data_IF_055835327493
#
_entry.id   IF_055835327493
#
_cell.length_a   1.000
_cell.length_b   1.000
_cell.length_c   1.000
_cell.angle_alpha   90.00
_cell.angle_beta   90.00
_cell.angle_gamma   90.00
#
_symmetry.space_group_name_H-M   'P 1'
#
loop_
_entity.id
_entity.type
_entity.pdbx_description
1 polymer ?
#
# COMPACT_ATOMS: atom_id res chain seq x y z
N UNK A 1 7.14 36.86 -16.43
CA UNK A 1 7.40 35.64 -15.41
C UNK A 1 6.62 35.63 -14.60
N UNK A 2 5.66 34.31 -14.59
CA UNK A 2 4.54 35.07 -14.27
C UNK A 2 4.01 33.99 -12.61
N UNK A 3 4.46 35.31 -11.61
CA UNK A 3 4.07 34.80 -10.03
C UNK A 3 3.33 34.02 -9.19
N UNK A 4 2.21 33.06 -10.11
CA UNK A 4 1.52 32.36 -9.75
C UNK A 4 1.84 31.19 -10.18
N UNK A 5 3.00 30.88 -11.00
CA UNK A 5 3.98 29.17 -11.37
C UNK A 5 5.00 29.43 -10.54
N UNK A 6 6.17 30.38 -10.02
CA UNK A 6 6.88 30.25 -8.95
C UNK A 6 6.35 29.47 -7.86
N UNK A 7 5.10 30.22 -6.92
CA UNK A 7 4.80 29.50 -5.89
C UNK A 7 4.30 27.92 -6.01
N UNK A 8 4.02 27.59 -7.34
CA UNK A 8 3.32 25.89 -7.22
C UNK A 8 5.00 24.93 -7.71
N UNK A 9 6.52 25.52 -7.66
CA UNK A 9 8.11 25.24 -7.51
C UNK A 9 8.30 24.64 -6.49
N UNK A 10 8.40 26.30 -5.62
CA UNK A 10 8.97 26.19 -4.76
C UNK A 10 7.90 25.60 -3.41
N UNK A 11 6.62 25.59 -3.45
CA UNK A 11 5.65 25.03 -2.54
C UNK A 11 6.10 23.05 -2.28
N UNK A 12 6.16 23.20 -3.91
CA UNK A 12 6.45 21.38 -4.30
C UNK A 12 7.77 21.24 -3.86
N UNK A 13 9.03 21.70 -4.24
CA UNK A 13 10.40 21.44 -3.53
C UNK A 13 10.34 21.54 -2.12
N UNK A 14 9.73 22.35 -1.38
CA UNK A 14 9.45 22.73 0.21
C UNK A 14 9.16 21.51 0.80
N UNK A 15 8.25 21.10 0.24
CA UNK A 15 7.53 19.74 0.46
C UNK A 15 7.90 18.68 0.66
N UNK A 16 9.14 18.65 -0.76
CA UNK A 16 9.73 17.28 -1.18
C UNK A 16 10.92 17.14 -0.07
N UNK A 17 11.53 18.46 -0.03
CA UNK A 17 12.55 18.36 1.09
C UNK A 17 12.35 17.89 2.37
N UNK A 18 11.11 18.51 2.79
CA UNK A 18 10.88 18.40 4.11
C UNK A 18 10.39 16.78 4.09
N UNK A 19 9.72 16.07 3.23
CA UNK A 19 9.32 14.98 3.51
C UNK A 19 10.53 13.90 3.52
N UNK A 20 11.50 14.46 2.39
CA UNK A 20 12.96 13.44 2.79
C UNK A 20 13.57 13.63 3.54
N UNK A 21 13.17 14.44 4.28
CA UNK A 21 14.30 14.59 5.51
C UNK A 21 13.20 13.95 6.60
N UNK A 22 12.11 14.07 6.79
CA UNK A 22 11.32 13.43 7.99
C UNK A 22 11.33 11.35 7.38
N UNK A 23 11.62 11.64 6.19
CA UNK A 23 11.01 10.07 6.10
C UNK A 23 12.35 9.39 6.36
N UNK A 24 13.61 10.39 6.22
CA UNK A 24 15.52 9.99 6.64
C UNK A 24 15.34 9.88 8.29
N UNK A 25 14.74 10.82 8.82
CA UNK A 25 14.90 10.84 10.60
C UNK A 25 13.98 9.39 11.02
N UNK A 26 13.04 8.94 10.34
CA UNK A 26 12.16 7.85 10.97
C UNK A 26 13.12 6.38 10.11
N UNK A 27 13.50 6.73 9.35
CA UNK A 27 14.21 5.57 9.13
C UNK A 27 15.73 5.51 10.14
N UNK A 28 15.92 6.35 9.98
CA UNK A 28 16.73 6.09 11.41
C UNK A 28 17.12 5.77 12.42
N UNK A 29 15.97 6.28 13.03
CA UNK A 29 15.45 5.86 14.43
C UNK A 29 15.12 4.40 14.12
N UNK A 30 14.44 3.89 13.23
CA UNK A 30 14.35 2.43 12.68
C UNK A 30 15.71 1.66 12.74
N UNK A 31 16.09 2.01 11.91
CA UNK A 31 18.05 1.33 11.52
C UNK A 31 18.45 1.27 13.38
N UNK A 32 18.19 2.16 13.98
CA UNK A 32 19.05 2.07 15.49
C UNK A 32 18.44 1.46 16.34
N UNK A 33 17.18 1.17 16.45
CA UNK A 33 16.86 0.36 17.17
C UNK A 33 16.49 -1.42 16.48
N UNK A 34 16.80 -1.34 15.11
CA UNK A 34 16.93 -2.33 14.42
C UNK A 34 18.75 -2.83 14.66
N UNK A 35 19.69 -2.15 14.62
CA UNK A 35 21.02 -2.25 15.09
C UNK A 35 21.13 -2.41 16.55
N UNK A 36 20.37 -1.95 17.35
CA UNK A 36 20.75 -2.26 18.77
C UNK A 36 20.20 -3.79 19.22
N UNK A 37 19.06 -4.03 18.32
CA UNK A 37 18.17 -5.11 19.40
C UNK A 37 18.29 -6.69 18.35
N UNK A 38 18.68 -6.60 16.86
CA UNK A 38 18.45 -7.76 16.65
C UNK A 38 20.08 -7.71 15.03
N UNK A 39 21.12 -6.93 15.22
CA UNK A 39 22.21 -6.95 14.44
C UNK A 39 22.63 -8.25 14.22
N UNK A 40 22.93 -9.25 15.23
CA UNK A 40 24.07 -9.99 14.73
C UNK A 40 23.01 -11.27 13.83
N UNK A 41 21.71 -11.46 13.82
CA UNK A 41 20.97 -12.21 12.73
C UNK A 41 20.82 -11.38 11.67
N UNK A 42 20.23 -10.67 11.81
CA UNK A 42 20.26 -9.14 10.62
C UNK A 42 21.52 -9.09 9.56
N UNK A 43 22.67 -9.53 10.22
CA UNK A 43 23.85 -9.21 9.51
C UNK A 43 24.25 -10.66 9.08
N UNK A 44 23.94 -11.71 9.74
CA UNK A 44 23.76 -13.12 9.25
C UNK A 44 23.18 -13.41 8.08
N UNK A 45 22.03 -12.36 8.00
CA UNK A 45 21.23 -12.54 6.91
C UNK A 45 22.31 -12.04 5.29
N UNK A 46 22.82 -10.98 5.72
CA UNK A 46 22.86 -10.27 4.33
C UNK A 46 24.97 -10.54 4.15
N UNK A 47 25.02 -10.37 2.82
CA UNK A 47 26.30 -10.06 2.49
C UNK A 47 26.81 -9.51 1.23
N UNK A 48 28.47 -9.22 0.99
CA UNK A 48 28.81 -8.19 -0.24
C UNK A 48 28.94 -6.97 0.66
N UNK A 49 29.06 -5.49 -0.01
CA UNK A 49 29.01 -4.26 0.43
C UNK A 49 27.17 -3.86 1.43
N UNK A 50 26.38 -4.68 1.89
CA UNK A 50 25.54 -4.83 2.90
C UNK A 50 26.07 -5.52 4.32
N UNK A 51 26.50 -6.46 4.04
CA UNK A 51 27.22 -7.57 5.34
C UNK A 51 28.54 -7.17 5.68
N UNK A 52 29.02 -6.22 5.17
CA UNK A 52 30.68 -6.21 4.90
C UNK A 52 31.14 -6.10 6.44
N UNK A 53 30.66 -5.24 7.23
CA UNK A 53 30.79 -5.03 8.86
C UNK A 53 30.83 -5.87 9.80
N UNK A 54 32.16 -6.49 11.10
CA UNK A 54 31.29 -7.07 12.31
C UNK A 54 30.89 -5.99 13.40
N UNK A 55 29.80 -5.27 13.58
CA UNK A 55 29.46 -4.80 15.09
C UNK A 55 28.60 -3.59 14.09
N UNK A 56 27.46 -2.97 15.43
CA UNK A 56 27.04 -2.07 15.00
C UNK A 56 27.51 -0.80 15.06
N UNK A 57 28.04 -0.41 13.89
CA UNK A 57 28.82 0.43 13.30
C UNK A 57 27.98 1.94 12.58
N UNK A 58 28.76 3.21 12.68
CA UNK A 58 27.84 4.31 11.52
C UNK A 58 27.42 3.67 10.15
N UNK A 59 28.18 2.97 9.67
CA UNK A 59 28.21 2.27 8.02
C UNK A 59 26.78 1.59 8.35
N UNK A 60 26.72 0.68 9.02
CA UNK A 60 26.20 -0.03 9.10
C UNK A 60 24.69 0.79 9.63
N UNK A 61 24.03 1.57 10.48
CA UNK A 61 23.27 2.23 10.83
C UNK A 61 22.78 3.06 9.29
N UNK A 62 23.84 3.82 8.64
CA UNK A 62 22.98 4.57 7.21
C UNK A 62 22.86 3.56 6.37
N UNK A 63 23.27 2.25 6.14
CA UNK A 63 23.19 1.37 4.97
C UNK A 63 21.55 0.84 5.64
N UNK A 64 21.72 0.60 6.79
CA UNK A 64 19.97 0.00 7.23
C UNK A 64 18.95 0.96 7.19
N UNK A 65 19.34 1.93 7.24
CA UNK A 65 18.29 3.39 7.24
C UNK A 65 18.13 3.83 5.77
N UNK A 66 19.39 3.55 4.89
CA UNK A 66 18.62 3.77 3.17
C UNK A 66 18.04 2.57 2.50
N UNK A 67 18.49 1.49 3.10
CA UNK A 67 17.01 0.03 3.21
C UNK A 67 16.15 0.21 3.26
N UNK A 68 15.62 0.82 4.76
CA UNK A 68 14.58 1.04 5.08
C UNK A 68 13.59 1.52 4.55
N UNK A 69 14.26 3.14 3.58
CA UNK A 69 14.05 4.43 2.91
C UNK A 69 13.51 3.34 2.09
N UNK A 70 14.22 3.01 1.12
CA UNK A 70 13.96 2.42 0.10
C UNK A 70 12.78 1.16 0.20
N UNK A 71 12.90 0.30 0.78
CA UNK A 71 11.82 -0.81 0.90
C UNK A 71 10.55 -0.10 1.47
N UNK A 72 10.31 1.03 2.35
CA UNK A 72 9.29 1.99 2.18
C UNK A 72 8.80 2.52 1.36
N UNK A 73 9.33 2.90 0.00
CA UNK A 73 8.65 3.10 -1.46
C UNK A 73 8.86 2.11 -2.37
N UNK A 74 8.23 0.87 -1.70
CA UNK A 74 8.26 -0.30 -2.82
C UNK A 74 9.14 -0.80 -3.35
N UNK A 75 10.66 0.02 -3.54
CA UNK A 75 11.60 0.07 -4.21
C UNK A 75 12.58 -1.84 -3.91
N UNK A 76 12.17 -2.38 -5.48
CA UNK A 76 13.67 -3.02 -4.99
C UNK A 76 13.66 -3.74 -6.82
N UNK A 77 15.15 -3.68 -6.96
CA UNK A 77 15.14 -3.97 -8.70
C UNK A 77 15.83 -5.43 -8.38
N UNK A 78 15.24 -6.13 -9.68
CA UNK A 78 15.37 -7.23 -9.89
C UNK A 78 14.38 -8.37 -9.70
N UNK A 79 13.95 -9.39 -9.78
CA UNK A 79 13.11 -10.30 -8.98
C UNK A 79 12.89 -10.36 -7.35
N UNK A 80 13.42 -9.46 -6.79
CA UNK A 80 12.74 -9.01 -5.17
C UNK A 80 11.65 -8.38 -5.23
N UNK A 81 10.42 -8.38 -5.20
CA UNK A 81 9.55 -7.30 -4.91
C UNK A 81 9.15 -7.93 -2.75
N UNK A 82 8.97 -6.63 -1.83
CA UNK A 82 8.99 -6.96 -0.85
C UNK A 82 7.63 -6.20 -0.19
N UNK A 83 6.41 -6.61 -0.36
CA UNK A 83 5.30 -6.17 0.51
C UNK A 83 5.30 -5.76 1.65
N UNK A 84 6.37 -4.96 2.45
CA UNK A 84 5.75 -4.60 3.59
C UNK A 84 4.85 -2.94 3.93
N UNK A 85 3.70 -3.22 3.78
CA UNK A 85 2.42 -2.40 3.69
C UNK A 85 2.99 -1.66 5.12
N UNK A 86 3.66 -1.82 6.18
CA UNK A 86 3.80 -1.27 7.15
C UNK A 86 4.52 -0.39 6.83
N UNK A 87 6.09 -0.54 6.30
CA UNK A 87 6.59 0.90 5.77
C UNK A 87 6.21 1.71 5.11
N UNK A 88 5.00 1.42 4.85
CA UNK A 88 4.36 2.39 3.48
C UNK A 88 3.81 4.02 4.85
N UNK A 89 3.99 3.64 5.66
CA UNK A 89 3.57 4.44 6.68
C UNK A 89 4.70 5.81 7.11
N UNK A 90 6.19 5.31 6.99
CA UNK A 90 6.95 6.09 6.65
C UNK A 90 7.02 7.36 5.74
N UNK A 91 6.60 7.09 4.44
CA UNK A 91 6.50 8.14 3.04
C UNK A 91 5.26 8.76 3.21
N UNK A 92 3.65 7.84 4.53
CA UNK A 92 2.79 8.18 4.55
C UNK A 92 2.89 9.93 5.54
N UNK A 93 3.44 9.27 6.48
CA UNK A 93 3.67 10.04 7.60
C UNK A 93 4.29 11.26 7.49
N UNK A 94 5.27 11.43 6.62
CA UNK A 94 6.30 12.64 5.87
C UNK A 94 5.38 13.20 5.04
N UNK A 95 4.92 12.95 4.48
CA UNK A 95 3.74 13.09 3.38
C UNK A 95 2.69 14.04 3.78
N UNK A 96 2.00 13.42 5.05
CA UNK A 96 0.92 14.57 5.56
C UNK A 96 1.75 15.47 6.66
N UNK A 97 3.04 15.01 7.20
CA UNK A 97 3.78 16.65 7.33
C UNK A 97 3.79 18.23 6.43
N UNK A 98 4.77 17.29 5.66
CA UNK A 98 5.04 18.18 4.56
C UNK A 98 3.99 18.92 3.73
N UNK A 99 2.99 18.27 3.59
CA UNK A 99 2.06 19.13 2.87
C UNK A 99 1.03 19.80 3.74
N UNK A 100 0.64 19.80 5.12
CA UNK A 100 0.13 20.26 5.81
C UNK A 100 -0.65 21.91 5.56
N UNK A 101 0.43 22.78 4.87
CA UNK A 101 0.23 23.60 4.19
C UNK A 101 -0.68 23.74 3.15
N UNK A 102 -0.14 22.86 2.27
CA UNK A 102 -0.54 22.59 0.55
C UNK A 102 -2.02 22.29 1.22
N UNK A 103 -2.49 21.63 2.08
CA UNK A 103 -3.53 20.72 2.67
C UNK A 103 -4.57 21.29 2.96
N UNK A 104 -4.39 22.56 3.89
CA UNK A 104 -5.16 23.32 5.06
C UNK A 104 -7.03 23.23 4.70
N UNK A 105 -7.70 23.00 3.59
CA UNK A 105 -9.01 23.10 3.04
C UNK A 105 -9.46 21.84 2.61
N UNK A 106 -8.25 20.63 2.74
CA UNK A 106 -8.27 19.17 2.23
C UNK A 106 -9.13 19.39 0.52
N UNK A 107 -9.57 20.65 -0.09
CA UNK A 107 -10.10 20.57 -1.96
C UNK A 107 -8.91 20.15 -2.36
N UNK A 108 -9.27 19.69 -3.61
CA UNK A 108 -8.60 18.94 -4.51
C UNK A 108 -8.65 19.86 -5.86
N UNK A 109 -7.50 20.58 -6.17
CA UNK A 109 -7.49 21.45 -6.88
C UNK A 109 -6.59 21.10 -8.34
N UNK A 110 -6.48 22.16 -9.22
CA UNK A 110 -5.59 21.85 -10.54
C UNK A 110 -4.12 22.35 -9.70
N UNK A 111 -4.37 23.15 -8.93
CA UNK A 111 -2.80 23.88 -8.28
C UNK A 111 -2.14 22.55 -7.47
N UNK A 112 -2.82 21.80 -6.46
CA UNK A 112 -2.33 21.02 -5.57
C UNK A 112 -1.93 19.80 -6.34
N UNK A 113 -2.52 19.33 -7.64
CA UNK A 113 -2.05 18.67 -8.24
C UNK A 113 -0.98 18.47 -9.15
N UNK A 114 -0.38 19.62 -9.22
CA UNK A 114 0.88 20.40 -9.77
C UNK A 114 1.96 20.39 -8.58
N UNK A 115 1.18 20.45 -7.51
CA UNK A 115 2.12 20.75 -6.39
C UNK A 115 2.75 19.84 -5.77
N UNK A 116 1.74 18.16 -6.29
CA UNK A 116 1.93 17.06 -5.63
C UNK A 116 3.01 16.54 -6.95
N UNK A 117 2.72 16.41 -8.29
CA UNK A 117 3.68 16.44 -9.04
C UNK A 117 5.07 16.74 -8.99
N UNK A 118 5.37 17.78 -9.08
CA UNK A 118 6.41 18.43 -8.42
C UNK A 118 7.05 17.47 -7.07
N UNK A 119 6.66 17.76 -6.08
CA UNK A 119 6.78 16.85 -5.06
C UNK A 119 7.19 15.60 -5.01
N UNK A 120 6.56 14.52 -6.07
CA UNK A 120 6.66 13.37 -6.45
C UNK A 120 8.08 12.61 -7.33
N UNK A 121 7.88 13.86 -8.00
CA UNK A 121 9.50 13.97 -9.01
C UNK A 121 10.71 14.27 -8.44
N UNK A 122 10.96 15.34 -7.93
CA UNK A 122 12.12 15.60 -6.71
C UNK A 122 12.21 14.52 -5.86
N UNK A 123 11.45 13.88 -5.15
CA UNK A 123 11.38 13.07 -3.87
C UNK A 123 12.13 11.88 -4.23
N UNK A 124 11.44 11.56 -5.40
CA UNK A 124 12.04 10.05 -6.70
C UNK A 124 13.90 10.68 -7.16
N UNK A 125 14.04 11.66 -7.46
CA UNK A 125 14.99 12.11 -7.61
C UNK A 125 16.12 11.96 -6.60
N UNK A 126 15.98 12.89 -5.29
CA UNK A 126 16.49 12.69 -4.35
C UNK A 126 16.67 10.90 -3.70
N UNK A 127 15.53 10.15 -3.87
CA UNK A 127 15.69 8.27 -3.55
C UNK A 127 16.33 7.55 -4.31
N UNK A 128 16.34 8.46 -5.57
CA UNK A 128 16.98 7.73 -6.77
C UNK A 128 18.76 7.96 -6.45
N UNK A 129 19.18 8.77 -5.94
CA UNK A 129 20.45 9.77 -5.33
C UNK A 129 21.13 8.49 -4.56
N UNK A 130 20.46 8.61 -3.37
CA UNK A 130 20.50 7.92 -2.48
C UNK A 130 20.59 6.15 -2.43
N UNK A 131 20.18 5.99 -3.28
CA UNK A 131 19.84 4.75 -3.30
C UNK A 131 20.81 3.73 -4.59
N UNK A 132 21.83 4.88 -4.73
CA UNK A 132 23.28 4.13 -5.41
C UNK A 132 24.21 4.33 -4.50
N UNK A 133 24.02 4.57 -3.11
CA UNK A 133 24.95 3.92 -1.73
C UNK A 133 24.53 2.53 -1.39
N UNK A 134 23.38 2.22 -1.81
CA UNK A 134 22.93 0.92 -0.93
C UNK A 134 22.95 -0.17 -2.35
N UNK A 135 24.04 -0.48 -2.83
CA UNK A 135 24.26 -1.73 -3.82
C UNK A 135 24.57 -2.86 -2.81
N UNK A 136 24.18 -4.46 -3.50
CA UNK A 136 24.67 -5.42 -2.62
C UNK A 136 24.07 -6.53 -2.50
N UNK A 137 24.44 -7.83 -1.84
CA UNK A 137 23.73 -8.84 -1.82
C UNK A 137 22.78 -8.68 -0.60
N UNK A 138 21.10 -8.95 -0.23
CA UNK A 138 20.42 -9.35 0.76
C UNK A 138 20.67 -10.50 1.32
N UNK A 139 20.56 -11.29 0.68
CA UNK A 139 21.47 -12.41 1.19
C UNK A 139 21.68 -13.56 0.17
N UNK A 140 23.09 -14.13 0.23
CA UNK A 140 23.69 -14.84 -0.66
C UNK A 140 22.86 -15.21 -1.96
N UNK A 141 23.25 -14.79 -3.28
CA UNK A 141 22.67 -15.00 -4.52
C UNK A 141 21.83 -13.72 -4.47
N UNK A 142 21.21 -13.09 -3.87
CA UNK A 142 19.77 -12.14 -4.04
C UNK A 142 20.64 -10.58 -4.10
N UNK A 143 20.77 -10.47 -4.97
CA UNK A 143 21.46 -9.03 -6.17
C UNK A 143 20.35 -7.78 -5.49
N UNK A 144 20.64 -7.47 -4.80
CA UNK A 144 19.48 -5.91 -4.23
C UNK A 144 20.53 -4.74 -5.27
N UNK A 145 19.95 -4.34 -6.29
CA UNK A 145 19.82 -2.47 -6.77
C UNK A 145 18.79 -2.15 -6.66
N UNK A 146 18.61 -0.80 -5.64
CA UNK A 146 17.62 0.31 -5.54
C UNK A 146 17.79 1.41 -6.65
N UNK A 147 18.78 1.31 -7.41
CA UNK A 147 18.48 2.41 -8.29
C UNK A 147 18.66 2.07 -9.74
N UNK A 148 17.52 2.13 -10.05
CA UNK A 148 16.71 1.80 -11.63
C UNK A 148 15.67 2.87 -11.80
N UNK A 149 15.55 3.12 -12.94
CA UNK A 149 14.71 4.21 -14.18
C UNK A 149 13.54 3.22 -13.51
N UNK A 150 13.16 1.93 -13.33
CA UNK A 150 12.24 1.69 -12.94
C UNK A 150 11.41 2.18 -11.89
N UNK A 151 12.22 1.74 -10.84
CA UNK A 151 12.15 2.07 -9.32
C UNK A 151 11.79 3.60 -8.95
N UNK A 152 12.63 4.23 -10.10
CA UNK A 152 12.64 5.52 -10.05
C UNK A 152 11.09 6.28 -10.74
N UNK A 153 10.51 5.61 -11.25
CA UNK A 153 9.31 6.12 -12.24
C UNK A 153 8.27 4.98 -11.26
N UNK A 154 8.32 3.98 -10.89
CA UNK A 154 7.39 3.46 -9.31
C UNK A 154 7.54 4.28 -8.11
N UNK A 155 8.43 4.84 -7.64
CA UNK A 155 8.43 5.50 -6.35
C UNK A 155 7.79 7.30 -6.75
N UNK A 156 7.93 7.52 -8.19
CA UNK A 156 7.24 8.82 -8.79
C UNK A 156 5.37 8.17 -8.45
N UNK A 157 5.12 7.49 -8.64
CA UNK A 157 3.47 7.47 -8.99
C UNK A 157 3.26 6.80 -7.54
N UNK A 158 3.98 5.88 -6.38
CA UNK A 158 3.66 5.79 -5.60
C UNK A 158 3.60 7.16 -4.30
N UNK A 159 4.35 8.27 -4.52
CA UNK A 159 4.61 9.18 -3.98
C UNK A 159 3.05 10.08 -4.18
N UNK A 160 3.14 10.25 -5.76
CA UNK A 160 2.28 11.03 -5.72
C UNK A 160 0.57 10.39 -5.83
N UNK A 161 0.04 9.07 -5.67
CA UNK A 161 -0.91 8.67 -4.92
C UNK A 161 -1.29 8.62 -3.48
N UNK A 162 0.22 8.04 -3.07
CA UNK A 162 0.00 8.63 -1.24
C UNK A 162 -0.54 10.02 -0.92
N UNK A 163 -0.12 11.39 -1.61
CA UNK A 163 -0.13 12.71 -1.30
C UNK A 163 -1.80 12.72 -1.37
N UNK A 164 -1.82 12.07 -2.66
CA UNK A 164 -3.84 11.64 -3.42
C UNK A 164 -4.07 11.73 -1.84
N UNK A 165 -3.77 10.25 -1.27
CA UNK A 165 -4.97 9.69 -0.50
C UNK A 165 -4.55 10.25 0.72
N UNK A 166 -3.65 11.17 1.50
CA UNK A 166 -3.37 12.25 2.44
C UNK A 166 -4.47 12.93 2.51
N UNK A 167 -4.62 14.19 0.88
CA UNK A 167 -5.69 15.07 0.57
C UNK A 167 -6.60 14.32 0.99
N UNK A 168 -7.54 13.55 0.53
CA UNK A 168 -8.95 12.90 0.24
C UNK A 168 -8.86 12.64 1.72
N UNK A 169 -8.35 12.18 2.47
CA UNK A 169 -8.41 12.16 3.97
C UNK A 169 -8.40 12.92 5.06
N UNK A 170 -7.70 14.05 4.49
CA UNK A 170 -8.10 15.49 5.22
C UNK A 170 -9.07 16.07 5.47
N UNK A 171 -9.06 16.51 6.83
CA UNK A 171 -11.22 17.49 6.83
C UNK A 171 -10.97 18.33 5.89
N UNK A 172 -11.99 18.19 4.92
CA UNK A 172 -12.14 18.92 4.13
C UNK A 172 -13.21 20.43 4.64
N UNK A 173 -12.88 21.86 4.66
CA UNK A 173 -13.68 22.95 5.20
C UNK A 173 -14.96 23.78 3.96
N UNK A 174 -14.91 22.40 3.06
CA UNK A 174 -15.65 22.84 2.02
C UNK A 174 -16.10 21.61 1.19
N UNK A 175 -17.03 21.65 0.16
CA UNK A 175 -17.97 20.89 -0.64
C UNK A 175 -16.90 19.76 -1.05
N UNK A 176 -17.03 18.45 -0.64
CA UNK A 176 -16.77 17.81 -1.10
C UNK A 176 -17.37 16.57 -2.20
N UNK A 177 -16.51 16.39 -3.47
CA UNK A 177 -17.59 15.32 -4.33
C UNK A 177 -18.04 14.20 -3.35
N UNK A 178 -19.36 13.58 -3.63
CA UNK A 178 -19.70 12.77 -2.89
C UNK A 178 -19.31 11.33 -3.06
N UNK A 179 -18.68 11.19 -4.64
CA UNK A 179 -17.72 10.27 -5.03
C UNK A 179 -16.68 10.04 -3.69
N UNK A 180 -15.88 10.79 -3.56
CA UNK A 180 -14.64 10.95 -2.55
C UNK A 180 -15.21 10.74 -1.26
N UNK A 181 -16.39 10.92 -0.89
CA UNK A 181 -16.79 10.85 0.47
C UNK A 181 -17.17 9.11 0.53
N UNK A 182 -17.68 8.59 -0.70
CA UNK A 182 -18.19 7.09 -1.06
C UNK A 182 -17.13 5.94 -0.36
N UNK A 183 -15.78 6.70 -1.57
CA UNK A 183 -14.34 5.69 -1.55
C UNK A 183 -13.79 5.85 0.13
N UNK A 184 -13.76 6.75 0.58
CA UNK A 184 -13.44 7.12 1.78
C UNK A 184 -14.13 5.91 3.27
N UNK A 185 -15.53 5.93 2.95
CA UNK A 185 -16.49 5.21 3.87
C UNK A 185 -15.93 3.83 3.92
N UNK A 186 -15.92 3.70 2.08
CA UNK A 186 -15.91 2.36 1.66
C UNK A 186 -14.47 1.56 2.02
N UNK A 187 -13.55 2.08 1.84
CA UNK A 187 -12.09 1.63 2.30
C UNK A 187 -11.61 1.82 3.76
N UNK A 188 -12.53 2.76 4.64
CA UNK A 188 -12.50 2.33 5.92
C UNK A 188 -13.23 1.23 6.66
N UNK A 189 -14.36 1.11 6.19
CA UNK A 189 -15.45 0.02 6.89
C UNK A 189 -14.87 -1.67 6.30
N UNK A 190 -14.41 -1.32 4.73
CA UNK A 190 -13.33 -2.76 4.40
C UNK A 190 -11.96 -2.77 5.45
N UNK A 191 -11.26 -1.58 5.95
CA UNK A 191 -10.46 -2.13 6.54
C UNK A 191 -10.32 -2.48 8.13
N UNK A 192 -11.43 -2.26 8.75
CA UNK A 192 -12.73 -2.09 10.11
C UNK A 192 -12.70 -3.69 10.44
N UNK A 193 -13.25 -4.42 9.24
CA UNK A 193 -13.55 -5.83 8.48
C UNK A 193 -12.30 -6.77 8.52
N UNK A 194 -11.31 -6.10 7.55
CA UNK A 194 -10.42 -6.73 7.24
C UNK A 194 -8.98 -6.84 8.36
N UNK A 195 -9.33 -5.59 9.87
CA UNK A 195 -8.35 -6.16 10.74
C UNK A 195 -9.14 -6.93 12.02
N UNK A 196 -10.26 -6.81 11.80
CA UNK A 196 -11.15 -7.83 12.30
C UNK A 196 -10.76 -9.02 11.97
N UNK A 197 -11.04 -9.86 10.84
CA UNK A 197 -10.65 -10.61 10.36
C UNK A 197 -8.99 -11.10 10.23
N UNK A 198 -8.27 -9.89 10.47
CA UNK A 198 -7.07 -10.45 10.71
C UNK A 198 -6.32 -10.82 11.53
N UNK A 199 -6.68 -9.70 12.53
CA UNK A 199 -7.01 -9.96 14.19
C UNK A 199 -6.66 -11.33 14.87
N UNK A 200 -7.99 -12.12 14.38
CA UNK A 200 -8.64 -13.23 14.66
C UNK A 200 -7.81 -14.00 13.94
N UNK A 201 -7.86 -14.25 12.58
CA UNK A 201 -7.11 -15.59 11.86
C UNK A 201 -5.27 -15.67 12.52
N UNK A 202 -4.64 -14.23 12.91
CA UNK A 202 -2.98 -13.94 13.79
C UNK A 202 -3.36 -14.60 14.87
N UNK A 203 -4.62 -13.99 16.17
CA UNK A 203 -4.59 -14.90 17.36
C UNK A 203 -4.68 -16.83 16.95
N UNK A 204 -5.64 -16.62 16.27
CA UNK A 204 -6.01 -18.33 16.59
C UNK A 204 -4.82 -18.94 15.83
N UNK A 205 -3.71 -18.47 14.37
CA UNK A 205 -2.74 -19.33 13.52
C UNK A 205 -1.47 -19.33 14.70
N UNK A 206 -1.46 -18.12 15.30
CA UNK A 206 -0.18 -17.87 16.46
C UNK A 206 0.09 -18.50 17.53
N UNK A 207 -0.83 -19.56 17.83
CA UNK A 207 -1.45 -19.99 19.34
C UNK A 207 0.53 -20.91 20.00
N UNK A 208 0.89 -20.97 19.00
CA UNK A 208 2.39 -21.39 19.91
C UNK A 208 3.65 -20.25 20.02
N UNK A 209 2.98 -18.82 20.08
CA UNK A 209 3.54 -17.48 20.14
C UNK A 209 3.02 -17.02 21.29
N UNK A 210 1.83 -17.53 22.05
CA UNK A 210 1.07 -17.21 23.38
C UNK A 210 1.90 -16.89 24.49
N UNK A 211 3.02 -17.53 24.78
CA UNK A 211 3.69 -17.66 25.96
C UNK A 211 4.71 -15.79 25.61
N UNK A 212 5.02 -16.01 24.08
CA UNK A 212 5.36 -14.53 24.06
C UNK A 212 5.39 -13.47 23.50
N UNK A 213 4.21 -12.76 24.72
CA UNK A 213 3.19 -12.02 24.29
C UNK A 213 4.12 -10.63 22.88
N UNK A 214 5.04 -9.97 24.29
CA UNK A 214 5.79 -8.94 23.47
C UNK A 214 6.28 -9.42 21.63
N UNK A 215 6.50 -10.27 21.59
CA UNK A 215 6.71 -10.80 20.35
C UNK A 215 5.66 -11.14 19.36
N UNK A 216 4.47 -11.69 19.61
CA UNK A 216 3.38 -11.60 19.00
C UNK A 216 2.93 -10.61 18.97
N UNK A 217 2.98 -9.59 20.29
CA UNK A 217 2.33 -7.75 19.77
C UNK A 217 3.55 -7.15 18.33
N UNK A 218 4.11 -7.72 18.48
CA UNK A 218 5.21 -7.03 17.10
C UNK A 218 5.09 -7.67 16.21
N UNK A 219 4.88 -9.04 16.36
CA UNK A 219 4.46 -9.58 14.41
C UNK A 219 2.61 -9.20 14.20
N UNK A 220 1.91 -9.11 14.93
CA UNK A 220 0.88 -8.50 14.32
C UNK A 220 0.84 -7.46 13.94
N UNK A 221 1.73 -6.25 14.84
CA UNK A 221 2.12 -4.92 14.18
C UNK A 221 2.40 -4.59 12.81
N UNK A 222 3.57 -5.36 12.66
CA UNK A 222 3.79 -5.47 10.94
C UNK A 222 3.27 -6.27 9.78
N UNK A 223 2.86 -7.80 10.57
CA UNK A 223 1.48 -8.49 9.69
C UNK A 223 0.25 -7.93 9.12
N UNK A 224 0.03 -6.87 9.96
CA UNK A 224 -1.76 -6.68 9.93
C UNK A 224 -1.66 -5.72 8.69
N UNK A 225 -0.97 -4.75 8.45
CA UNK A 225 -1.57 -4.25 7.52
C UNK A 225 -1.34 -4.84 6.09
N UNK A 226 -0.84 -6.12 6.13
CA UNK A 226 -0.72 -6.99 4.56
C UNK A 226 -2.06 -7.70 4.74
N UNK A 227 -2.44 -8.66 6.06
CA UNK A 227 -3.49 -9.18 6.19
C UNK A 227 -4.65 -8.77 5.96
N UNK A 228 -4.78 -7.16 6.12
CA UNK A 228 -6.22 -6.28 5.96
C UNK A 228 -6.22 -5.82 4.55
N UNK A 229 -4.70 -5.77 3.48
CA UNK A 229 -5.29 -6.06 2.42
C UNK A 229 -5.39 -7.22 1.37
N UNK A 230 -4.70 -8.23 2.20
CA UNK A 230 -5.06 -9.36 1.38
C UNK A 230 -6.68 -10.08 2.16
N UNK A 231 -7.34 -9.03 2.99
CA UNK A 231 -8.44 -9.40 3.30
C UNK A 231 -9.46 -8.80 2.07
N UNK A 232 -9.09 -7.16 1.90
CA UNK A 232 -9.58 -6.76 0.57
C UNK A 232 -9.70 -7.58 -0.80
N UNK A 233 -8.77 -8.30 -1.05
CA UNK A 233 -8.37 -9.28 -2.48
C UNK A 233 -9.18 -10.56 -2.03
N UNK A 234 -9.28 -11.00 -1.09
CA UNK A 234 -10.30 -12.36 -0.62
C UNK A 234 -11.95 -12.18 -0.25
N UNK A 235 -11.95 -10.55 0.16
CA UNK A 235 -13.78 -10.48 -0.11
C UNK A 235 -13.66 -9.60 -1.64
N UNK A 236 -12.98 -9.69 -2.42
CA UNK A 236 -13.20 -8.99 -4.05
C UNK A 236 -13.57 -10.33 -4.55
N UNK A 237 -13.52 -11.46 -4.11
CA UNK A 237 -13.39 -12.71 -4.86
C UNK A 237 -11.90 -13.18 -5.34
N UNK A 238 -10.89 -12.52 -5.11
CA UNK A 238 -9.52 -12.74 -5.37
C UNK A 238 -8.75 -13.48 -4.88
N UNK A 239 -7.88 -15.07 -5.65
CA UNK A 239 -6.78 -15.90 -4.99
C UNK A 239 -5.33 -14.98 -5.03
N UNK A 240 -4.73 -15.43 -3.47
CA UNK A 240 -3.84 -15.20 -3.46
C UNK A 240 -2.87 -16.01 -4.72
N UNK A 241 -1.79 -15.89 -5.30
CA UNK A 241 -1.14 -16.53 -6.20
C UNK A 241 0.23 -17.19 -5.33
N UNK A 242 0.29 -18.30 -4.84
CA UNK A 242 1.90 -19.09 -4.50
C UNK A 242 2.13 -19.93 -5.30
N UNK A 243 3.77 -19.84 -5.65
CA UNK A 243 3.96 -20.70 -6.09
C UNK A 243 4.18 -22.27 -5.60
N UNK A 244 4.49 -22.87 -6.74
CA UNK A 244 4.29 -24.16 -6.09
C UNK A 244 5.63 -24.77 -4.71
N UNK A 245 6.52 -23.88 -4.83
CA UNK A 245 7.40 -24.39 -3.47
C UNK A 245 7.18 -23.63 -2.45
N UNK A 246 6.39 -22.50 -1.98
CA UNK A 246 5.61 -22.25 -1.07
C UNK A 246 4.26 -22.43 -0.69
N UNK A 247 3.90 -23.27 -1.73
CA UNK A 247 2.49 -24.23 -1.27
C UNK A 247 2.66 -25.27 -0.79
N UNK A 248 4.17 -26.17 -1.58
CA UNK A 248 4.93 -27.12 -0.61
C UNK A 248 5.14 -27.15 1.06
N UNK A 249 5.50 -25.48 1.66
CA UNK A 249 6.39 -25.30 2.47
C UNK A 249 4.98 -24.98 3.57
N UNK A 250 3.61 -24.55 2.78
CA UNK A 250 2.81 -24.63 3.62
C UNK A 250 1.47 -25.16 3.91
N UNK A 251 1.59 -26.11 2.71
CA UNK A 251 1.23 -27.72 3.28
C UNK A 251 1.78 -28.30 4.10
N UNK A 252 3.18 -29.17 4.46
CA UNK A 252 4.00 -29.54 5.19
C UNK A 252 3.56 -28.78 6.25
N UNK A 253 3.42 -27.41 6.72
CA UNK A 253 3.22 -26.79 7.72
C UNK A 253 1.50 -26.63 8.07
N UNK A 254 0.87 -27.74 7.53
CA UNK A 254 -0.63 -28.02 7.31
C UNK A 254 -1.50 -26.98 7.00
N UNK A 255 -1.32 -26.07 6.18
CA UNK A 255 -1.78 -24.87 6.02
C UNK A 255 -2.27 -25.13 4.94
N UNK A 256 -3.23 -24.91 4.56
CA UNK A 256 -3.82 -25.06 3.23
C UNK A 256 -4.05 -24.06 2.49
N UNK A 257 -3.35 -23.14 1.84
CA UNK A 257 -3.47 -21.76 0.66
C UNK A 257 -4.46 -21.62 -0.30
N UNK A 258 -5.12 -23.09 -0.94
CA UNK A 258 -5.90 -22.84 -1.87
C UNK A 258 -7.37 -23.09 -1.39
N UNK A 259 -7.67 -22.37 0.31
CA UNK A 259 -9.09 -22.68 1.04
C UNK A 259 -10.42 -23.33 -0.36
N UNK A 260 -9.91 -24.24 -0.38
CA UNK A 260 -10.79 -24.96 -1.25
C UNK A 260 -11.73 -25.35 -0.62
N UNK A 261 -11.43 -25.90 0.91
CA UNK A 261 -12.93 -26.58 1.92
C UNK A 261 -13.67 -25.48 2.54
N UNK A 262 -13.52 -24.14 2.27
CA UNK A 262 -13.91 -22.63 2.52
C UNK A 262 -14.96 -22.33 1.73
N UNK A 263 -15.77 -22.73 0.46
CA UNK A 263 -16.03 -22.13 -0.46
C UNK A 263 -17.55 -20.92 0.30
N UNK A 264 -18.09 -21.68 1.05
CA UNK A 264 -18.79 -20.87 1.61
C UNK A 264 -18.94 -19.40 2.31
N UNK A 265 -17.34 -19.62 3.26
CA UNK A 265 -16.99 -18.22 3.91
C UNK A 265 -16.31 -17.51 2.56
N UNK A 266 -15.73 -18.06 1.35
CA UNK A 266 -15.49 -17.31 0.36
C UNK A 266 -16.95 -16.42 -0.41
N UNK A 267 -17.90 -17.23 -0.24
CA UNK A 267 -19.00 -16.44 -0.64
C UNK A 267 -19.31 -15.31 -0.04
N UNK A 268 -19.78 -15.87 1.49
CA UNK A 268 -20.09 -15.26 2.64
C UNK A 268 -19.12 -13.66 2.47
N UNK A 269 -18.16 -13.77 2.16
CA UNK A 269 -16.92 -12.57 2.12
C UNK A 269 -17.51 -11.39 0.65
N UNK A 270 -17.16 -12.11 -0.53
CA UNK A 270 -17.69 -11.62 -1.56
C UNK A 270 -19.09 -10.98 -1.56
N UNK A 271 -20.10 -11.63 -0.68
CA UNK A 271 -21.49 -10.74 -0.66
C UNK A 271 -21.12 -9.47 0.55
N UNK A 272 -20.40 -9.69 1.80
CA UNK A 272 -20.43 -8.41 2.00
C UNK A 272 -19.31 -7.15 1.63
N UNK A 273 -18.35 -7.41 0.51
CA UNK A 273 -17.43 -6.59 -0.34
C UNK A 273 -18.93 -5.85 -1.22
N UNK A 274 -19.61 -6.44 -2.15
CA UNK A 274 -20.77 -6.23 -2.51
C UNK A 274 -21.80 -5.41 -1.99
N UNK A 275 -22.22 -6.06 -0.53
CA UNK A 275 -22.93 -5.04 -0.01
C UNK A 275 -22.40 -3.35 0.79
N UNK A 276 -21.13 -3.60 1.13
CA UNK A 276 -20.58 -2.69 1.23
C UNK A 276 -20.18 -1.41 0.30
N UNK A 277 -20.54 -1.66 -0.90
CA UNK A 277 -20.13 -0.88 -2.28
C UNK A 277 -21.72 -0.51 -2.60
N UNK A 278 -22.75 -1.44 -2.63
CA UNK A 278 -24.17 -1.07 -2.34
C UNK A 278 -24.64 -0.15 -1.88
N UNK A 279 -24.03 -0.03 -0.54
CA UNK A 279 -24.57 0.55 0.39
C UNK A 279 -23.88 2.40 0.53
N UNK A 280 -22.43 2.38 0.03
CA UNK A 280 -21.82 3.38 -0.34
C UNK A 280 -22.55 4.32 -1.43
N UNK A 281 -22.79 3.49 -2.48
CA UNK A 281 -23.18 3.77 -3.87
C UNK A 281 -24.43 4.37 -3.84
N UNK A 282 -25.27 3.86 -3.03
CA UNK A 282 -26.65 4.47 -2.53
C UNK A 282 -26.98 5.49 -1.86
N UNK A 283 -25.87 5.62 -0.72
CA UNK A 283 -25.82 6.89 -0.10
C UNK A 283 -25.44 8.55 -1.31
N UNK A 284 -24.81 7.93 -1.80
CA UNK A 284 -24.83 9.47 -2.98
C UNK A 284 -25.71 10.27 -3.17
N UNK A 285 -25.53 11.21 -3.27
CA UNK A 285 -26.54 12.56 -3.60
C UNK A 285 -26.77 12.05 -5.32
N UNK A 286 -28.44 11.87 -5.54
CA UNK A 286 -28.90 11.32 -7.15
C UNK A 286 -28.94 12.93 -7.78
N UNK A 287 -27.94 13.64 -7.51
CA UNK A 287 -28.65 14.85 -8.44
C UNK A 287 -27.83 14.85 -10.16
N UNK A 288 -27.44 15.64 -11.14
CA UNK A 288 -27.35 16.28 -12.04
C UNK A 288 -25.32 14.92 -12.15
N UNK A 289 -24.97 15.14 -10.80
CA UNK A 289 -24.01 15.08 -10.62
C UNK A 289 -23.12 13.54 -10.12
N UNK A 290 -24.44 12.73 -10.30
CA UNK A 290 -24.55 11.28 -9.46
C UNK A 290 -23.38 10.54 -10.41
N UNK A 291 -23.79 10.51 -11.56
CA UNK A 291 -22.45 9.98 -12.95
C UNK A 291 -20.98 10.37 -12.22
N UNK A 292 -20.73 11.52 -12.18
CA UNK A 292 -19.67 12.49 -11.96
C UNK A 292 -19.23 11.50 -10.42
N UNK A 293 -19.91 11.61 -10.09
CA UNK A 293 -19.62 10.90 -8.30
C UNK A 293 -19.31 9.63 -8.44
N UNK A 294 -20.44 8.97 -9.37
CA UNK A 294 -19.80 7.61 -9.22
C UNK A 294 -18.71 7.01 -9.93
N UNK A 295 -18.36 8.26 -11.34
CA UNK A 295 -16.80 7.94 -12.04
C UNK A 295 -15.66 8.19 -11.10
N UNK A 296 -15.82 9.22 -10.41
CA UNK A 296 -15.15 9.22 -9.45
C UNK A 296 -14.42 8.26 -8.25
N UNK A 297 -15.67 7.58 -7.70
CA UNK A 297 -15.57 6.67 -6.86
C UNK A 297 -14.68 5.32 -7.41
N UNK A 298 -15.86 5.15 -8.75
CA UNK A 298 -15.29 3.96 -9.26
C UNK A 298 -13.63 3.68 -9.15
N UNK A 299 -13.39 5.32 -9.84
CA UNK A 299 -11.40 5.19 -10.81
C UNK A 299 -10.95 5.32 -9.24
N UNK A 300 -11.06 5.90 -7.99
CA UNK A 300 -10.40 5.96 -7.45
C UNK A 300 -10.29 4.68 -6.25
N UNK A 301 -11.43 3.93 -6.15
CA UNK A 301 -11.91 2.80 -5.56
C UNK A 301 -10.40 1.87 -6.89
N UNK A 302 -10.49 2.28 -7.61
CA UNK A 302 -9.71 0.72 -8.66
C UNK A 302 -8.59 0.86 -8.61
N UNK A 303 -8.34 2.56 -8.21
CA UNK A 303 -6.43 2.53 -8.18
C UNK A 303 -6.34 2.17 -7.06
N UNK A 304 -6.92 2.21 -6.28
CA UNK A 304 -6.23 2.10 -4.75
C UNK A 304 -6.34 0.95 -4.83
N UNK A 305 -7.57 -0.36 -5.18
CA UNK A 305 -6.95 -1.98 -4.83
C UNK A 305 -6.13 -1.79 -5.65
N UNK A 306 -5.72 -1.88 -6.83
CA UNK A 306 -4.65 -1.81 -7.88
C UNK A 306 -3.19 -1.74 -7.29
N UNK A 307 -2.81 -0.51 -6.55
CA UNK A 307 -1.60 -0.14 -5.80
C UNK A 307 -1.28 -1.05 -4.61
N UNK A 308 -2.32 -0.87 -3.77
CA UNK A 308 -2.52 -1.98 -2.91
C UNK A 308 -1.92 -3.37 -3.10
N UNK A 309 -2.58 -3.69 -4.36
CA UNK A 309 -2.20 -5.68 -5.14
C UNK A 309 -0.74 -5.02 -5.50
N UNK A 310 0.10 -4.18 -6.29
CA UNK A 310 1.05 -3.88 -6.29
C UNK A 310 1.68 -4.40 -5.23
N UNK A 311 1.89 -3.19 -3.86
CA UNK A 311 2.76 -3.04 -2.60
C UNK A 311 2.31 -4.48 -1.66
N UNK A 312 1.17 -5.22 -2.11
CA UNK A 312 1.04 -6.43 -1.14
C UNK A 312 1.55 -7.84 -2.09
N UNK A 313 2.23 -7.89 -2.98
CA UNK A 313 2.99 -8.84 -3.55
C UNK A 313 4.35 -8.77 -3.21
N UNK A 314 4.84 -10.05 -3.10
CA UNK A 314 6.22 -10.62 -2.30
C UNK A 314 6.68 -11.36 -4.16
N UNK A 315 7.82 -10.91 -4.87
CA UNK A 315 8.59 -11.77 -5.23
C UNK A 315 9.91 -11.71 -4.73
N UNK A 316 10.46 -13.17 -4.26
CA UNK A 316 11.99 -13.59 -4.52
C UNK A 316 12.34 -14.65 -4.84
N UNK A 317 13.47 -14.92 -5.63
CA UNK A 317 14.10 -15.37 -6.73
C UNK A 317 15.27 -16.09 -5.67
N UNK A 318 15.32 -17.78 -6.38
CA UNK A 318 16.57 -18.25 -6.16
C UNK A 318 17.18 -18.17 -4.00
N UNK A 319 16.71 -18.50 -3.59
CA UNK A 319 16.21 -18.17 -2.05
C UNK A 319 17.44 -19.51 -1.69
N UNK A 320 18.38 -19.59 -1.11
CA UNK A 320 19.48 -20.83 -0.73
C UNK A 320 17.91 -21.73 0.11
N UNK A 321 18.24 -22.77 -0.42
CA UNK A 321 17.50 -23.93 0.34
C UNK A 321 15.53 -23.77 0.27
N UNK A 322 15.44 -22.69 -0.16
CA UNK A 322 13.90 -22.36 -0.16
C UNK A 322 13.40 -22.27 -1.27
N UNK A 323 13.99 -22.17 -2.41
CA UNK A 323 13.75 -21.70 -3.81
C UNK A 323 13.22 -20.63 -4.31
N UNK A 324 12.74 -20.31 -5.15
CA UNK A 324 12.11 -19.37 -5.18
C UNK A 324 10.80 -19.36 -4.75
N UNK A 325 10.12 -17.65 -4.05
CA UNK A 325 8.89 -17.57 -3.61
C UNK A 325 8.13 -16.39 -3.72
N UNK A 326 6.91 -16.89 -4.59
CA UNK A 326 6.26 -15.76 -5.21
C UNK A 326 5.00 -16.01 -4.28
N UNK A 327 4.36 -14.92 -4.06
CA UNK A 327 3.61 -14.22 -3.58
C UNK A 327 2.65 -13.49 -4.24
N UNK A 328 1.67 -13.40 -4.89
CA UNK A 328 0.74 -12.13 -6.07
C UNK A 328 -0.49 -12.01 -5.30
N UNK A 329 -1.33 -11.44 -5.63
CA UNK A 329 -2.43 -11.29 -5.97
C UNK A 329 -2.63 -11.69 -7.83
N UNK A 330 -3.13 -12.70 -7.93
CA UNK A 330 -2.95 -13.55 -8.60
C UNK A 330 -3.54 -12.80 -10.13
N UNK A 331 -4.33 -11.80 -10.28
CA UNK A 331 -4.19 -10.40 -11.42
C UNK A 331 -4.19 -9.19 -11.00
N UNK A 332 -3.08 -8.33 -11.08
CA UNK A 332 -3.50 -6.65 -10.40
C UNK A 332 -3.91 -6.38 -11.40
N UNK A 333 -4.41 -6.51 -12.69
CA UNK A 333 -5.45 -5.32 -13.18
C UNK A 333 -6.55 -5.57 -12.88
N UNK A 334 -7.39 -7.11 -12.03
CA UNK A 334 -8.37 -7.71 -11.84
C UNK A 334 -8.76 -6.84 -10.81
N UNK A 335 -7.35 -6.69 -9.56
CA UNK A 335 -7.57 -6.17 -8.53
C UNK A 335 -7.88 -4.74 -8.58
N UNK A 336 -7.64 -4.10 -9.27
CA UNK A 336 -8.76 -2.80 -9.77
C UNK A 336 -9.65 -2.39 -10.36
N UNK A 337 -9.55 -3.75 -11.32
CA UNK A 337 -11.14 -3.77 -12.18
C UNK A 337 -12.32 -4.04 -11.65
N UNK A 338 -12.57 -5.43 -10.38
CA UNK A 338 -13.23 -5.63 -9.99
C UNK A 338 -14.27 -4.13 -8.93
N UNK A 339 -13.70 -3.34 -8.67
CA UNK A 339 -14.50 -2.63 -7.73
C UNK A 339 -14.67 -1.34 -8.71
N UNK A 340 -13.54 -1.40 -9.64
CA UNK A 340 -14.10 -0.23 -10.47
C UNK A 340 -15.66 -0.46 -11.17
N UNK A 341 -15.30 -1.75 -11.89
CA UNK A 341 -17.13 -2.66 -12.65
C UNK A 341 -18.09 -2.58 -11.32
N UNK A 342 -17.44 -3.17 -10.50
CA UNK A 342 -18.96 -3.29 -9.67
C UNK A 342 -19.66 -1.83 -8.83
N UNK A 343 -18.93 -0.71 -8.81
CA UNK A 343 -19.36 0.56 -8.28
C UNK A 343 -20.12 0.65 -9.45
N UNK A 344 -19.83 0.62 -11.08
CA UNK A 344 -20.43 0.75 -12.37
C UNK A 344 -21.97 -0.03 -13.02
N UNK A 345 -21.59 -1.30 -12.29
CA UNK A 345 -23.00 -1.88 -12.24
C UNK A 345 -23.67 -2.14 -11.22
N UNK A 346 -23.76 -1.72 -9.79
CA UNK A 346 -24.23 -0.89 -9.30
C UNK A 346 -25.48 0.21 -9.91
N UNK A 347 -25.08 1.11 -9.91
CA UNK A 347 -24.77 2.58 -10.59
C UNK A 347 -25.68 2.52 -12.06
N UNK A 348 -25.60 1.08 -12.65
CA UNK A 348 -26.47 1.04 -13.72
C UNK A 348 -27.84 -0.07 -13.11
N UNK A 349 -27.85 -0.63 -12.24
CA UNK A 349 -29.16 -1.62 -12.02
C UNK A 349 -29.28 -0.25 -11.12
N UNK A 350 -29.29 0.37 -10.77
CA UNK A 350 -30.12 1.63 -10.00
C UNK A 350 -30.70 2.88 -10.97
N UNK A 351 -30.11 2.73 -12.14
CA UNK A 351 -30.70 3.87 -13.32
C UNK A 351 -32.10 2.72 -13.86
N UNK A 352 -31.73 1.74 -13.95
CA UNK A 352 -32.61 0.15 -14.45
C UNK A 352 -34.20 0.74 -13.80
N UNK A 353 -33.67 0.51 -12.26
CA UNK A 353 -34.81 0.57 -11.39
C UNK A 353 -35.57 1.83 -11.14
N UNK A 354 -34.87 2.80 -11.56
CA UNK A 354 -35.83 4.51 -11.02
C UNK A 354 -36.12 4.27 -12.60
N UNK A 355 -35.83 3.86 -14.31
CA UNK A 355 -36.64 3.92 -15.01
C UNK A 355 -37.67 2.75 -15.27
N UNK A 356 -37.85 1.64 -14.74
CA UNK A 356 -39.06 1.19 -14.57
C UNK A 356 -39.82 1.58 -13.69
N UNK A 357 -39.54 2.55 -12.71
CA UNK A 357 -40.48 2.75 -11.78
C UNK A 357 -40.87 4.21 -12.52
N UNK A 358 -40.54 4.64 -12.97
CA UNK A 358 -41.20 5.97 -13.67
C UNK A 358 -42.00 5.41 -14.95
N UNK A 359 -41.80 4.25 -15.69
CA UNK A 359 -42.98 3.92 -17.06
C UNK A 359 -43.87 2.73 -16.38
N UNK A 360 -44.31 2.92 -14.56
CA UNK A 360 -44.97 1.93 -14.16
C UNK A 360 -45.98 2.80 -13.85
N UNK A 361 -45.40 3.97 -12.82
CA UNK A 361 -46.23 5.28 -13.07
C UNK A 361 -47.08 6.30 -14.26
N UNK A 362 -46.72 6.21 -15.05
CA UNK A 362 -46.98 6.78 -16.30
C UNK A 362 -48.13 5.72 -16.84
#
# INVERSE_FOLDING_TARGET
MNKKNNGVWVDGIQSALVAFLIMLGISLVLSIAINFSIYERFNELMSGTLGDYKGANISSILKITIMIFNMSLFNAVGELRLGIIALAAVPGIALWISNKRVNDNGILNIYKLKVYGITAIVLAILQFLISFITKGELVEGLNINFASLRNGISTMIIIYLLQLFVLMNTKSKGKTFDGIKAFRHTYRTLAIIGAVIGILAMVFGLQSLHDEIILLLFVIIFALPNVVVYSFYYMSGLTMAFNEELRGGLNYLGIDPTFQNMVYVRYGAVLVFVIVLVIFTLRMKKDDYFYINTFIYSVVTGIFFGVLGYCSSIYMTNIPAVGNIEFRVSHYFLSGFIPFAGIWLIAIIYYFVKRMKTIIQQ
#
